data_IF_077567064148
#
_entry.id   IF_077567064148
#
_cell.length_a   1.000
_cell.length_b   1.000
_cell.length_c   1.000
_cell.angle_alpha   90.00
_cell.angle_beta   90.00
_cell.angle_gamma   90.00
#
_symmetry.space_group_name_H-M   'P 1'
#
loop_
_entity.id
_entity.type
_entity.pdbx_description
1 polymer ?
#
# COMPACT_ATOMS: atom_id res chain seq x y z
N UNK A 1 18.34 -8.24 -15.03
CA UNK A 1 16.81 -8.16 -15.08
C UNK A 1 16.38 -7.34 -14.14
N UNK A 2 15.35 -6.46 -14.01
CA UNK A 2 14.72 -5.75 -13.14
C UNK A 2 14.05 -6.39 -11.90
N UNK A 3 14.65 -7.58 -11.30
CA UNK A 3 14.44 -8.50 -10.67
C UNK A 3 15.39 -8.56 -9.16
N UNK A 4 15.20 -8.35 -7.97
CA UNK A 4 15.68 -8.30 -6.88
C UNK A 4 15.89 -8.99 -5.58
N UNK A 5 16.35 -10.28 -5.55
CA UNK A 5 16.13 -11.18 -4.46
C UNK A 5 16.19 -10.38 -3.14
N UNK A 6 14.93 -10.54 -1.90
CA UNK A 6 14.94 -10.39 -0.45
C UNK A 6 15.07 -11.17 0.30
N UNK A 7 14.61 -12.47 -0.07
CA UNK A 7 14.67 -13.69 0.82
C UNK A 7 14.49 -14.55 -0.41
N UNK A 8 14.47 -16.53 -0.02
CA UNK A 8 14.63 -17.60 -0.96
C UNK A 8 13.76 -17.21 -1.93
N UNK A 9 12.43 -17.21 -1.55
CA UNK A 9 11.17 -17.19 -2.69
C UNK A 9 10.62 -15.76 -3.20
N UNK A 10 11.68 -14.79 -2.91
CA UNK A 10 10.99 -13.01 -3.37
C UNK A 10 12.15 -12.73 -3.89
N UNK A 11 11.30 -12.49 -5.24
CA UNK A 11 12.46 -11.57 -5.98
C UNK A 11 11.06 -9.95 -6.21
N UNK A 12 11.22 -9.23 -5.93
CA UNK A 12 10.55 -8.30 -6.07
C UNK A 12 11.25 -7.60 -7.44
N UNK A 13 10.25 -7.09 -8.07
CA UNK A 13 10.16 -6.32 -9.23
C UNK A 13 10.43 -4.60 -9.26
N UNK A 14 11.11 -4.33 -9.71
CA UNK A 14 11.33 -2.66 -9.57
C UNK A 14 11.78 -2.14 -11.34
N UNK A 15 11.40 -0.59 -10.89
CA UNK A 15 12.00 0.04 -11.93
C UNK A 15 13.05 1.23 -11.55
N UNK A 16 13.92 1.44 -12.25
CA UNK A 16 14.48 2.78 -12.23
C UNK A 16 14.77 4.33 -12.50
N UNK A 17 14.07 5.32 -12.76
CA UNK A 17 13.47 6.03 -13.63
C UNK A 17 14.80 7.50 -13.33
N UNK A 18 15.22 7.73 -14.13
CA UNK A 18 16.75 8.65 -13.49
C UNK A 18 15.75 9.80 -14.22
N UNK A 19 16.23 11.35 -12.98
CA UNK A 19 15.57 12.42 -13.60
C UNK A 19 16.27 12.96 -14.86
N UNK A 20 15.07 13.68 -15.27
CA UNK A 20 15.18 14.58 -16.51
C UNK A 20 16.57 15.91 -16.91
N UNK A 21 16.95 16.32 -15.51
CA UNK A 21 17.93 16.78 -15.52
C UNK A 21 19.38 16.70 -15.82
N UNK A 22 19.98 17.28 -16.37
CA UNK A 22 21.53 17.09 -16.65
C UNK A 22 22.53 16.56 -15.75
N UNK A 23 22.21 17.22 -14.08
CA UNK A 23 22.59 16.35 -12.96
C UNK A 23 22.27 15.15 -12.38
N UNK A 24 21.88 14.97 -13.06
CA UNK A 24 21.30 13.16 -12.37
C UNK A 24 21.97 12.48 -11.28
N UNK A 25 22.95 12.60 -11.39
CA UNK A 25 23.93 11.95 -10.12
C UNK A 25 23.82 12.29 -8.70
N UNK A 26 23.59 13.51 -9.02
CA UNK A 26 23.35 14.36 -7.74
C UNK A 26 22.06 14.47 -7.44
N UNK A 27 21.02 13.81 -7.76
CA UNK A 27 19.33 14.60 -7.40
C UNK A 27 18.94 13.47 -6.43
N UNK A 28 18.27 14.09 -5.47
CA UNK A 28 17.61 13.04 -4.57
C UNK A 28 17.19 11.61 -5.15
N UNK A 29 16.58 10.66 -3.91
CA UNK A 29 16.03 9.41 -4.79
C UNK A 29 14.42 9.85 -3.97
N UNK A 30 13.60 9.43 -4.75
CA UNK A 30 11.78 9.35 -4.49
C UNK A 30 11.59 7.80 -4.51
N UNK A 31 11.33 7.07 -3.38
CA UNK A 31 10.77 5.75 -3.91
C UNK A 31 9.13 6.29 -4.01
N UNK A 32 8.04 5.73 -4.49
CA UNK A 32 6.92 5.31 -4.46
C UNK A 32 6.32 4.54 -4.56
N UNK A 33 5.36 4.39 -3.09
CA UNK A 33 4.82 2.91 -3.17
C UNK A 33 3.34 2.84 -3.52
N UNK A 34 3.01 1.98 -4.38
CA UNK A 34 1.97 1.55 -5.19
C UNK A 34 0.89 1.43 -4.31
N UNK A 35 -0.49 1.52 -4.54
CA UNK A 35 -1.37 1.22 -3.74
C UNK A 35 -1.99 -0.26 -3.66
N UNK A 36 -2.63 -0.87 -2.58
CA UNK A 36 -3.12 -1.90 -2.41
C UNK A 36 -3.56 -2.64 -3.47
N UNK A 37 -3.80 -3.77 -3.75
CA UNK A 37 -4.30 -4.46 -4.78
C UNK A 37 -3.37 -4.31 -6.06
N UNK A 38 -3.00 -3.37 -6.34
CA UNK A 38 -2.69 -2.51 -7.45
C UNK A 38 -0.74 -2.82 -7.55
N UNK A 39 0.24 -1.84 -8.24
CA UNK A 39 1.36 -2.36 -8.81
C UNK A 39 1.51 -0.79 -9.50
N UNK A 40 2.99 -0.85 -9.94
CA UNK A 40 3.84 -0.05 -9.96
C UNK A 40 3.38 0.83 -11.16
N UNK A 41 2.43 0.27 -12.14
CA UNK A 41 1.74 0.74 -13.53
C UNK A 41 0.66 1.71 -13.31
N UNK A 42 -0.02 1.89 -11.63
CA UNK A 42 -0.92 2.61 -11.44
C UNK A 42 -0.30 4.35 -10.86
N UNK A 43 0.89 4.18 -10.77
CA UNK A 43 1.81 5.33 -10.16
C UNK A 43 2.06 6.06 -11.54
N UNK A 44 2.47 5.41 -12.94
CA UNK A 44 2.75 6.31 -14.11
C UNK A 44 2.10 7.42 -14.09
N UNK A 45 1.15 7.83 -13.96
CA UNK A 45 0.76 9.28 -14.03
C UNK A 45 1.76 10.40 -13.38
N UNK A 46 2.36 9.82 -12.60
CA UNK A 46 3.33 10.56 -11.76
C UNK A 46 4.74 10.87 -11.97
N UNK A 47 4.86 9.74 -13.28
CA UNK A 47 6.51 9.41 -13.76
C UNK A 47 6.70 9.67 -14.86
N UNK A 48 5.58 9.40 -15.66
CA UNK A 48 5.45 9.50 -17.65
C UNK A 48 4.51 10.70 -17.72
N UNK A 49 5.23 11.73 -17.71
CA UNK A 49 4.40 13.31 -18.03
C UNK A 49 5.93 13.84 -17.97
N UNK A 50 5.21 15.49 -18.43
CA UNK A 50 6.06 16.63 -18.06
C UNK A 50 5.92 17.24 -16.93
N UNK A 51 7.70 16.93 -16.64
CA UNK A 51 7.86 16.34 -15.46
C UNK A 51 8.60 16.82 -14.05
N UNK A 52 7.11 17.22 -13.31
CA UNK A 52 7.46 18.53 -12.24
C UNK A 52 8.48 17.04 -10.97
N UNK A 53 8.10 15.73 -11.14
CA UNK A 53 8.74 14.89 -10.29
C UNK A 53 10.21 14.14 -10.86
N UNK A 54 10.30 14.11 -12.16
CA UNK A 54 11.75 13.76 -12.25
C UNK A 54 12.17 15.17 -12.48
N UNK A 55 12.02 16.00 -13.02
CA UNK A 55 12.94 17.41 -12.63
C UNK A 55 13.62 17.22 -11.22
N UNK A 56 13.23 17.11 -10.49
CA UNK A 56 13.41 17.00 -8.89
C UNK A 56 14.23 15.48 -8.39
N UNK A 57 13.34 14.46 -9.19
CA UNK A 57 14.15 13.12 -8.10
C UNK A 57 15.01 12.19 -8.69
N UNK A 58 15.28 11.08 -9.07
CA UNK A 58 15.49 10.09 -9.65
C UNK A 58 14.88 8.97 -8.95
N UNK A 59 13.65 8.43 -9.27
CA UNK A 59 13.00 7.81 -8.96
C UNK A 59 12.98 6.37 -8.74
N UNK A 60 12.65 5.53 -7.66
CA UNK A 60 12.59 4.11 -7.96
C UNK A 60 11.33 3.99 -7.37
N UNK A 61 10.80 3.09 -8.28
CA UNK A 61 9.38 2.06 -8.02
C UNK A 61 9.83 0.49 -7.60
N UNK A 62 8.95 -0.12 -6.91
CA UNK A 62 9.07 -1.46 -6.37
C UNK A 62 7.34 -2.21 -6.32
N UNK A 63 7.46 -2.63 -6.88
CA UNK A 63 5.93 -3.82 -6.79
C UNK A 63 6.23 -4.34 -5.26
N UNK A 64 5.17 -4.46 -4.18
CA UNK A 64 5.20 -5.08 -3.27
C UNK A 64 5.05 -6.53 -3.64
N UNK A 65 5.66 -7.16 -2.49
CA UNK A 65 5.27 -8.53 -2.53
C UNK A 65 3.91 -9.08 -2.99
N UNK A 66 3.38 -10.47 -3.96
CA UNK A 66 2.30 -10.83 -4.74
C UNK A 66 1.65 -9.79 -4.76
N UNK A 67 2.39 -8.58 -5.41
CA UNK A 67 2.45 -7.50 -6.75
C UNK A 67 2.53 -7.59 -7.80
N UNK A 68 1.98 -6.63 -8.74
CA UNK A 68 2.34 -6.43 -9.95
C UNK A 68 2.91 -7.61 -11.01
N UNK A 69 4.47 -7.67 -10.66
CA UNK A 69 5.32 -8.44 -11.31
C UNK A 69 6.50 -9.23 -10.51
N UNK A 70 6.13 -8.77 -9.18
CA UNK A 70 7.15 -9.41 -8.03
C UNK A 70 6.82 -10.76 -8.37
N UNK A 71 7.90 -11.11 -7.98
CA UNK A 71 7.69 -12.92 -7.91
C UNK A 71 7.51 -13.67 -6.73
N UNK A 72 6.76 -13.52 -5.88
CA UNK A 72 6.67 -14.55 -4.57
C UNK A 72 5.59 -15.69 -4.27
N UNK A 73 5.66 -16.23 -3.61
CA UNK A 73 4.40 -16.92 -3.07
C UNK A 73 3.54 -16.32 -1.57
N UNK A 74 2.59 -16.72 -1.92
CA UNK A 74 1.94 -15.88 0.31
C UNK A 74 2.86 -16.82 0.74
N UNK A 75 2.70 -16.21 1.81
CA UNK A 75 3.69 -16.35 2.93
C UNK A 75 2.76 -15.92 4.10
N UNK A 76 2.57 -17.11 5.19
CA UNK A 76 2.42 -17.27 6.31
C UNK A 76 2.70 -16.51 7.44
N UNK A 77 3.52 -15.82 7.12
CA UNK A 77 4.54 -15.14 8.07
C UNK A 77 4.17 -13.36 7.58
N UNK A 78 3.81 -13.73 6.24
CA UNK A 78 4.37 -12.06 6.05
C UNK A 78 2.99 -10.86 6.35
N UNK A 79 3.78 -9.93 7.02
CA UNK A 79 2.92 -8.96 7.73
C UNK A 79 3.57 -7.53 7.14
N UNK A 80 3.24 -6.51 7.68
CA UNK A 80 3.82 -4.99 7.36
C UNK A 80 5.17 -5.17 7.76
N UNK A 81 5.27 -5.64 8.45
CA UNK A 81 6.93 -5.72 8.54
C UNK A 81 7.86 -6.12 8.07
N UNK A 82 7.33 -7.70 7.46
CA UNK A 82 7.85 -8.21 6.40
C UNK A 82 7.95 -7.53 5.22
N UNK A 83 6.61 -6.78 4.96
CA UNK A 83 6.95 -5.75 3.47
C UNK A 83 8.04 -4.58 3.47
N UNK A 84 8.02 -4.21 4.91
CA UNK A 84 8.73 -2.99 5.29
C UNK A 84 10.14 -3.27 4.97
N UNK A 85 10.48 -4.77 5.33
CA UNK A 85 11.96 -4.89 5.06
C UNK A 85 12.40 -5.69 3.85
N UNK A 86 11.35 -6.45 3.12
CA UNK A 86 11.15 -6.24 1.67
C UNK A 86 12.00 -4.56 1.12
N UNK A 87 11.57 -3.82 1.10
CA UNK A 87 11.78 -2.48 0.85
C UNK A 87 13.23 -2.07 1.08
N UNK A 88 13.56 -2.26 2.33
CA UNK A 88 14.57 -1.95 2.98
C UNK A 88 15.70 -2.68 2.74
N UNK A 89 15.50 -4.49 1.92
CA UNK A 89 16.54 -5.54 2.03
C UNK A 89 16.75 -5.03 0.11
N UNK A 90 15.98 -4.31 -0.20
CA UNK A 90 15.99 -3.78 -1.95
C UNK A 90 16.65 -2.50 -1.79
N UNK A 91 16.30 -1.75 -1.48
CA UNK A 91 17.22 -0.49 -1.12
C UNK A 91 18.47 -0.71 -0.82
N UNK A 92 18.78 -1.56 0.09
CA UNK A 92 20.44 -2.18 0.15
C UNK A 92 21.16 -2.97 -0.93
N UNK A 93 20.63 -3.81 -1.38
CA UNK A 93 20.83 -4.55 -2.46
C UNK A 93 21.04 -3.99 -3.44
N UNK A 94 20.32 -3.20 -4.02
CA UNK A 94 20.40 -1.91 -5.15
C UNK A 94 21.52 -0.73 -4.76
N UNK A 95 21.84 -0.64 -3.34
CA UNK A 95 22.53 0.33 -3.06
C UNK A 95 22.42 1.80 -3.32
N UNK A 96 21.39 1.91 -3.10
CA UNK A 96 20.62 3.32 -3.12
C UNK A 96 21.20 3.99 -1.89
N UNK A 97 20.93 5.62 -2.07
CA UNK A 97 21.08 6.34 -1.01
C UNK A 97 19.89 6.82 -0.31
N UNK A 98 19.87 6.97 0.83
CA UNK A 98 18.64 7.55 1.48
C UNK A 98 17.72 8.12 0.63
N UNK A 99 16.20 7.82 0.92
CA UNK A 99 15.19 8.39 -0.13
C UNK A 99 14.10 8.85 0.60
N UNK A 100 13.68 9.64 -0.50
CA UNK A 100 12.61 10.33 0.35
C UNK A 100 11.13 9.31 0.19
N UNK A 101 9.97 9.04 0.76
CA UNK A 101 9.18 8.25 0.69
C UNK A 101 8.07 9.15 0.20
N UNK A 102 7.06 8.46 -0.94
CA UNK A 102 5.81 8.71 -1.13
C UNK A 102 4.82 7.55 -1.14
N UNK A 103 3.99 7.83 0.18
CA UNK A 103 2.77 6.55 0.24
C UNK A 103 1.57 6.79 -0.14
N UNK A 104 1.20 6.06 -1.48
CA UNK A 104 0.00 6.77 -2.16
C UNK A 104 -1.42 6.35 -2.01
N UNK A 105 -1.55 5.66 -0.80
CA UNK A 105 -2.37 4.73 -0.17
C UNK A 105 -2.50 4.30 1.43
N UNK A 106 -3.52 4.14 2.40
CA UNK A 106 -3.26 3.40 3.42
C UNK A 106 -2.24 1.88 3.57
N UNK A 107 -1.72 1.28 2.54
CA UNK A 107 -0.88 -0.08 2.67
C UNK A 107 0.21 0.45 2.59
N UNK A 108 0.98 1.39 1.26
CA UNK A 108 1.94 2.66 1.62
C UNK A 108 2.26 2.95 2.89
N UNK A 109 1.73 3.51 3.12
CA UNK A 109 1.55 4.74 4.69
C UNK A 109 2.03 3.62 6.42
N UNK A 110 1.24 2.11 6.10
CA UNK A 110 1.73 1.87 7.10
C UNK A 110 3.12 1.19 7.31
N UNK A 111 3.08 0.78 5.64
CA UNK A 111 5.01 -0.01 5.34
C UNK A 111 6.03 1.16 5.80
N UNK A 112 5.32 3.12 5.64
CA UNK A 112 6.29 3.90 5.22
C UNK A 112 6.74 4.37 6.53
N UNK A 113 5.90 4.28 7.77
CA UNK A 113 6.45 4.68 9.26
C UNK A 113 7.28 3.64 9.40
N UNK A 114 6.76 2.12 9.57
CA UNK A 114 8.03 1.37 9.80
C UNK A 114 8.95 1.08 9.74
N UNK A 115 9.46 1.45 8.06
CA UNK A 115 10.24 1.85 7.68
C UNK A 115 11.18 3.34 8.20
N UNK A 116 10.20 3.91 7.90
CA UNK A 116 11.09 5.34 9.19
C UNK A 116 11.41 4.99 10.83
N UNK A 117 10.85 4.37 11.07
CA UNK A 117 11.02 3.90 12.41
C UNK A 117 11.99 2.53 12.61
N UNK A 118 12.11 1.26 11.92
CA UNK A 118 12.89 0.84 12.10
C UNK A 118 14.12 0.70 11.19
N UNK A 119 13.99 1.13 9.85
CA UNK A 119 15.27 1.28 9.32
C UNK A 119 15.79 3.09 8.87
N UNK A 120 15.27 3.86 9.61
CA UNK A 120 15.56 5.13 10.08
C UNK A 120 16.39 5.54 8.66
N UNK A 121 17.92 5.38 9.14
CA UNK A 121 19.27 5.70 8.04
C UNK A 121 18.90 5.75 6.53
N UNK A 122 17.41 4.92 6.11
CA UNK A 122 17.26 4.86 4.54
C UNK A 122 16.16 5.73 4.19
N UNK A 123 15.90 6.95 5.25
CA UNK A 123 14.42 7.46 4.90
C UNK A 123 14.94 9.03 5.50
N UNK A 124 14.97 9.92 4.16
CA UNK A 124 14.99 11.43 4.57
C UNK A 124 13.93 12.63 4.82
N UNK A 125 12.80 12.07 4.19
CA UNK A 125 11.19 12.43 4.06
C UNK A 125 9.97 11.41 4.26
N UNK A 126 8.94 12.02 4.16
CA UNK A 126 7.84 10.66 3.87
C UNK A 126 6.57 11.69 3.55
N UNK A 127 5.49 11.37 2.10
CA UNK A 127 4.78 11.96 1.64
C UNK A 127 3.74 10.45 2.06
N UNK A 128 2.60 10.96 3.25
CA UNK A 128 1.52 9.78 3.40
C UNK A 128 0.33 10.26 2.90
N UNK A 129 -0.48 9.20 1.65
CA UNK A 129 -1.57 10.06 1.19
C UNK A 129 -2.92 8.71 2.08
N UNK A 130 -3.36 9.37 3.02
CA UNK A 130 -4.08 8.28 3.57
C UNK A 130 -3.56 7.76 4.99
N UNK A 131 -3.90 8.22 6.18
CA UNK A 131 -3.57 7.46 7.69
C UNK A 131 -4.40 6.78 7.86
N UNK A 132 -4.38 5.25 7.66
CA UNK A 132 -5.52 4.73 8.40
C UNK A 132 -5.10 4.26 9.94
N UNK A 133 -6.22 3.75 10.38
CA UNK A 133 -5.76 3.29 12.30
C UNK A 133 -5.06 2.24 12.11
N UNK A 134 -4.49 1.99 13.56
CA UNK A 134 -3.26 1.10 13.67
C UNK A 134 -3.46 -0.25 13.62
N UNK A 135 -4.83 -0.69 13.73
CA UNK A 135 -5.19 -2.04 13.28
C UNK A 135 -6.50 -1.87 13.05
N UNK A 136 -6.99 -2.85 12.75
CA UNK A 136 -9.13 -2.66 12.19
C UNK A 136 -9.34 -2.94 13.51
N UNK A 137 -10.53 -2.69 13.81
CA UNK A 137 -11.95 -3.11 15.16
C UNK A 137 -12.77 -2.65 14.72
N UNK A 138 -13.58 -2.92 15.55
CA UNK A 138 -15.32 -3.21 15.42
C UNK A 138 -15.68 -3.64 14.43
N UNK A 139 -16.69 -2.99 13.58
CA UNK A 139 -17.42 -3.17 12.43
C UNK A 139 -16.66 -3.38 11.21
N UNK A 140 -15.48 -2.69 10.97
CA UNK A 140 -14.77 -2.57 10.15
C UNK A 140 -14.00 -3.84 9.60
N UNK A 141 -13.35 -4.44 10.91
CA UNK A 141 -12.67 -5.49 10.97
C UNK A 141 -13.42 -6.70 10.32
N UNK A 142 -14.82 -7.21 10.88
CA UNK A 142 -15.75 -8.23 10.62
C UNK A 142 -15.91 -7.61 8.90
N UNK A 143 -16.41 -6.39 8.36
CA UNK A 143 -16.76 -6.27 7.03
C UNK A 143 -15.36 -6.60 6.33
N UNK A 144 -13.94 -6.22 6.86
CA UNK A 144 -13.23 -6.68 6.08
C UNK A 144 -12.75 -7.97 5.60
N UNK A 145 -12.91 -8.80 6.81
CA UNK A 145 -12.58 -10.35 6.66
C UNK A 145 -14.30 -11.29 6.11
N UNK A 146 -15.21 -10.33 6.00
CA UNK A 146 -16.30 -10.85 5.34
C UNK A 146 -15.66 -10.85 3.53
N UNK A 147 -15.77 -9.72 3.20
CA UNK A 147 -14.71 -9.22 1.99
C UNK A 147 -14.01 -10.10 1.36
N UNK A 148 -13.20 -10.54 2.39
CA UNK A 148 -11.94 -11.20 2.19
C UNK A 148 -12.47 -12.53 1.93
N UNK A 149 -13.25 -12.93 2.53
CA UNK A 149 -13.88 -14.65 2.13
C UNK A 149 -15.05 -14.50 0.86
N UNK A 150 -15.79 -13.82 0.99
CA UNK A 150 -16.15 -13.61 -0.61
C UNK A 150 -15.32 -13.42 -1.46
N UNK A 151 -14.03 -12.86 -1.28
CA UNK A 151 -13.11 -12.75 -2.54
C UNK A 151 -12.34 -13.73 -2.78
N UNK A 152 -11.65 -14.35 -1.65
CA UNK A 152 -10.85 -15.38 -2.43
C UNK A 152 -11.52 -16.87 -1.92
N UNK A 153 -12.90 -16.82 -1.50
CA UNK A 153 -13.37 -18.34 -1.53
C UNK A 153 -15.09 -17.89 -1.82
N UNK A 154 -15.54 -17.43 -2.81
CA UNK A 154 -16.77 -16.75 -2.92
C UNK A 154 -17.32 -18.31 -3.26
N UNK A 155 -19.14 -18.56 -2.74
CA UNK A 155 -19.52 -19.48 -3.79
C UNK A 155 -20.00 -19.18 -4.87
N UNK A 156 -20.62 -18.10 -5.37
CA UNK A 156 -20.99 -17.65 -6.12
C UNK A 156 -20.38 -16.13 -6.93
N UNK A 157 -20.32 -16.30 -8.36
CA UNK A 157 -20.04 -14.89 -8.74
C UNK A 157 -20.40 -14.01 -8.31
N UNK A 158 -21.51 -13.54 -7.71
CA UNK A 158 -21.68 -12.33 -7.49
C UNK A 158 -21.51 -12.15 -6.35
N UNK A 159 -21.43 -12.78 -5.18
CA UNK A 159 -20.42 -12.90 -3.62
C UNK A 159 -19.01 -12.03 -4.29
N UNK A 160 -18.58 -12.49 -5.58
CA UNK A 160 -16.89 -12.00 -5.89
C UNK A 160 -17.15 -10.31 -6.27
N UNK A 161 -18.02 -10.01 -7.10
CA UNK A 161 -18.48 -9.25 -7.58
C UNK A 161 -19.03 -8.23 -6.56
N UNK A 162 -19.60 -8.67 -5.39
CA UNK A 162 -20.47 -7.50 -3.76
C UNK A 162 -18.40 -7.27 -3.30
N UNK A 163 -18.05 -8.04 -2.77
CA UNK A 163 -17.02 -7.80 -2.32
C UNK A 163 -15.61 -6.55 -3.30
N UNK A 164 -15.85 -6.84 -4.22
CA UNK A 164 -15.01 -5.74 -5.31
C UNK A 164 -15.69 -4.78 -5.23
N UNK A 165 -17.32 -4.60 -5.23
CA UNK A 165 -17.61 -3.34 -4.94
C UNK A 165 -17.77 -2.59 -3.38
N UNK A 166 -17.92 -3.30 -2.84
CA UNK A 166 -17.50 -2.89 -1.06
C UNK A 166 -15.71 -2.14 -0.91
N UNK A 167 -15.22 -3.16 -1.71
CA UNK A 167 -14.05 -2.54 -1.63
C UNK A 167 -14.00 -1.48 -2.59
N UNK A 168 -13.93 -1.10 -3.88
CA UNK A 168 -14.15 0.13 -4.50
C UNK A 168 -14.98 0.83 -3.70
N UNK A 169 -15.98 0.83 -2.83
CA UNK A 169 -16.64 2.23 -2.40
C UNK A 169 -15.88 2.65 -1.15
N UNK A 170 -15.02 1.33 -0.54
CA UNK A 170 -14.21 1.71 0.84
C UNK A 170 -13.27 2.87 0.10
N UNK A 171 -12.47 2.40 -0.48
CA UNK A 171 -11.36 2.91 -1.28
C UNK A 171 -11.95 4.86 -1.90
N UNK A 172 -12.66 3.96 -2.90
CA UNK A 172 -13.21 5.48 -3.71
C UNK A 172 -14.54 6.48 -3.42
N UNK A 173 -15.03 5.84 -2.53
CA UNK A 173 -16.27 6.46 -2.05
C UNK A 173 -17.45 6.11 -2.53
N UNK A 174 -18.63 6.68 -2.74
CA UNK A 174 -19.91 6.23 -3.80
C UNK A 174 -19.49 6.42 -5.25
N UNK A 175 -19.60 5.40 -6.17
CA UNK A 175 -18.62 5.37 -7.55
C UNK A 175 -19.26 6.26 -8.33
N UNK A 176 -20.03 7.19 -7.89
CA UNK A 176 -20.77 8.37 -9.12
C UNK A 176 -20.41 9.99 -8.53
N UNK A 177 -19.66 10.08 -7.80
CA UNK A 177 -19.63 11.62 -7.23
C UNK A 177 -18.88 12.61 -7.74
N UNK A 178 -17.14 11.54 -7.60
CA UNK A 178 -15.80 12.76 -7.71
C UNK A 178 -14.84 11.58 -8.75
N UNK A 179 -15.10 10.16 -8.84
CA UNK A 179 -13.99 9.16 -9.62
C UNK A 179 -14.72 8.87 -11.36
N UNK A 180 -14.09 9.14 -11.99
CA UNK A 180 -14.09 8.31 -13.25
C UNK A 180 -14.55 7.16 -13.32
N UNK A 181 -15.35 6.62 -13.99
CA UNK A 181 -15.68 4.95 -14.56
C UNK A 181 -14.60 4.42 -14.78
N UNK A 182 -13.77 5.32 -16.10
CA UNK A 182 -12.77 4.47 -16.46
C UNK A 182 -11.48 4.31 -15.22
N UNK A 183 -11.57 5.14 -14.32
CA UNK A 183 -10.44 4.48 -13.29
C UNK A 183 -10.98 3.60 -11.83
N UNK A 184 -12.63 3.39 -12.28
CA UNK A 184 -12.84 2.44 -11.31
C UNK A 184 -12.87 0.84 -11.91
N UNK A 185 -13.42 1.13 -13.39
CA UNK A 185 -12.81 0.09 -14.25
C UNK A 185 -11.33 -0.53 -14.62
N UNK A 186 -10.62 0.47 -14.22
CA UNK A 186 -9.22 0.14 -14.16
C UNK A 186 -8.95 -0.39 -13.36
N UNK A 187 -9.31 0.19 -12.25
CA UNK A 187 -9.23 -0.70 -10.74
C UNK A 187 -9.49 -2.28 -10.39
N UNK A 188 -10.78 -2.33 -11.05
CA UNK A 188 -11.53 -3.47 -10.63
C UNK A 188 -10.99 -4.57 -11.94
N UNK A 189 -10.75 -3.76 -13.43
CA UNK A 189 -10.52 -4.85 -14.26
C UNK A 189 -9.45 -5.21 -13.60
N UNK A 190 -7.78 -4.60 -12.77
CA UNK A 190 -6.73 -5.39 -12.26
C UNK A 190 -6.98 -6.55 -11.14
N UNK A 191 -8.35 -6.25 -10.93
CA UNK A 191 -8.68 -7.54 -9.61
C UNK A 191 -9.06 -8.74 -10.32
N UNK A 192 -9.85 -8.71 -11.35
CA UNK A 192 -10.40 -9.56 -12.09
C UNK A 192 -9.35 -10.02 -12.92
N UNK A 193 -7.90 -9.75 -13.61
CA UNK A 193 -7.03 -10.42 -13.96
C UNK A 193 -6.08 -10.86 -13.38
N UNK A 194 -6.22 -10.31 -11.64
CA UNK A 194 -4.62 -10.94 -10.97
C UNK A 194 -5.72 -11.47 -9.83
N UNK A 195 -6.24 -11.76 -8.95
CA UNK A 195 -7.06 -12.49 -7.93
C UNK A 195 -8.22 -12.69 -8.54
N UNK A 196 -8.38 -13.52 -9.29
CA UNK A 196 -10.23 -14.37 -9.30
C UNK A 196 -9.82 -15.04 -8.39
N UNK A 197 -10.76 -15.84 -8.69
CA UNK A 197 -11.53 -16.94 -7.41
C UNK A 197 -10.24 -18.13 -7.73
N UNK A 198 -9.87 -18.64 -8.82
CA UNK A 198 -9.20 -19.52 -9.35
C UNK A 198 -7.52 -19.38 -9.27
N UNK A 199 -7.12 -17.93 -8.93
CA UNK A 199 -6.01 -17.72 -8.16
C UNK A 199 -6.08 -16.70 -6.18
N UNK A 200 -7.05 -17.67 -5.51
CA UNK A 200 -7.34 -17.22 -4.47
C UNK A 200 -6.19 -16.82 -3.19
N UNK A 201 -4.90 -18.05 -3.18
CA UNK A 201 -3.89 -17.71 -3.17
C UNK A 201 -3.12 -16.25 -3.10
N UNK A 202 -3.29 -15.89 -3.89
CA UNK A 202 -2.68 -14.95 -4.72
C UNK A 202 -3.20 -13.57 -4.55
N UNK A 203 -5.05 -13.79 -4.63
CA UNK A 203 -6.01 -12.78 -4.08
C UNK A 203 -5.16 -12.44 -2.21
N UNK A 204 -5.23 -13.43 -1.49
CA UNK A 204 -4.92 -13.35 0.08
C UNK A 204 -3.72 -13.07 0.34
N UNK A 205 -2.48 -13.20 -0.77
CA UNK A 205 -1.36 -12.83 -0.34
C UNK A 205 -1.11 -11.12 -1.01
N UNK A 206 -1.83 -10.37 -1.54
CA UNK A 206 -1.82 -9.27 -1.90
C UNK A 206 -2.53 -8.14 -1.11
N UNK A 207 -2.77 -8.59 0.12
CA UNK A 207 -3.34 -7.97 1.10
C UNK A 207 -3.66 -8.58 2.15
N UNK A 208 -3.51 -9.07 2.65
CA UNK A 208 -3.53 -10.35 3.96
C UNK A 208 -2.62 -9.24 5.18
N UNK A 209 -1.54 -9.22 5.03
CA UNK A 209 -0.47 -8.05 5.76
C UNK A 209 -1.23 -6.95 6.19
N UNK A 210 -2.24 -6.02 5.08
CA UNK A 210 -2.68 -5.01 5.42
C UNK A 210 -4.04 -5.07 6.10
N UNK A 211 -4.72 -5.91 5.58
CA UNK A 211 -6.82 -6.30 6.39
C UNK A 211 -6.26 -7.08 7.94
N UNK A 212 -5.38 -8.30 8.08
CA UNK A 212 -5.04 -8.55 9.41
C UNK A 212 -4.12 -7.95 10.17
N UNK A 213 -3.78 -6.54 9.78
CA UNK A 213 -2.47 -5.71 10.26
C UNK A 213 -2.98 -5.96 12.47
N UNK A 214 -1.89 -5.92 12.98
CA UNK A 214 -1.99 -5.63 14.23
C UNK A 214 -1.07 -4.32 14.35
N UNK A 215 -1.17 -3.40 15.56
CA UNK A 215 -0.84 -2.68 15.62
C UNK A 215 0.53 -2.66 16.13
N UNK A 216 1.38 -1.38 15.54
CA UNK A 216 2.91 -1.49 16.16
C UNK A 216 2.71 -0.98 17.87
N UNK A 217 3.95 -1.50 18.52
CA UNK A 217 4.41 -1.36 19.46
C UNK A 217 4.61 0.38 19.35
N UNK A 218 3.89 0.65 20.51
CA UNK A 218 4.13 2.23 21.03
C UNK A 218 5.35 3.03 20.98
N UNK A 219 6.59 1.88 21.22
CA UNK A 219 7.83 2.24 20.98
C UNK A 219 8.30 2.68 19.55
N UNK A 220 7.38 2.45 18.70
CA UNK A 220 7.68 2.68 17.45
C UNK A 220 7.81 4.38 17.08
N UNK A 221 6.55 5.32 17.21
CA UNK A 221 6.65 6.37 17.14
C UNK A 221 7.15 7.30 17.46
N UNK A 222 8.05 7.59 18.77
CA UNK A 222 8.85 8.36 18.93
C UNK A 222 10.31 8.15 18.30
N UNK A 223 10.50 6.84 17.65
CA UNK A 223 11.86 6.85 16.62
C UNK A 223 11.24 7.58 15.30
N UNK A 224 10.09 7.91 14.83
CA UNK A 224 10.37 8.91 14.07
C UNK A 224 10.27 10.11 13.83
N UNK A 225 11.50 10.23 12.89
CA UNK A 225 12.55 11.78 13.20
C UNK A 225 12.33 12.45 11.99
N UNK A 226 12.08 11.76 10.60
CA UNK A 226 12.01 12.57 9.18
C UNK A 226 10.75 13.58 8.90
N UNK A 227 10.82 14.77 8.40
CA UNK A 227 9.92 15.38 8.01
C UNK A 227 8.69 14.36 7.06
N UNK A 228 7.56 14.80 8.01
CA UNK A 228 6.34 14.11 7.18
C UNK A 228 4.81 14.79 6.89
N UNK A 229 4.83 14.79 5.41
CA UNK A 229 3.21 15.36 5.00
C UNK A 229 2.17 14.18 4.72
N UNK A 230 1.09 14.63 5.89
CA UNK A 230 0.32 13.42 5.95
C UNK A 230 -1.14 14.28 5.32
N UNK A 231 -1.50 13.51 3.99
CA UNK A 231 -2.51 14.07 3.64
C UNK A 231 -4.08 13.43 3.72
N UNK A 232 -5.46 13.35 4.02
CA UNK A 232 -6.40 12.53 4.50
C UNK A 232 -7.34 13.01 4.26
N UNK A 233 -8.29 12.17 2.94
CA UNK A 233 -9.39 12.33 2.56
C UNK A 233 -10.38 12.70 3.40
N UNK A 234 -11.25 13.67 3.30
CA UNK A 234 -12.56 13.54 4.26
C UNK A 234 -14.16 13.00 3.60
N UNK A 235 -13.96 12.55 2.75
CA UNK A 235 -15.53 12.33 1.81
C UNK A 235 -15.51 10.99 1.73
N UNK A 236 -16.72 10.61 2.74
CA UNK A 236 -17.34 9.35 3.24
C UNK A 236 -16.30 8.42 3.04
N UNK A 237 -15.66 7.92 4.00
CA UNK A 237 -15.06 6.95 4.12
C UNK A 237 -15.03 6.19 5.41
N UNK A 238 -14.35 5.13 5.34
CA UNK A 238 -14.40 4.33 6.63
C UNK A 238 -13.54 4.84 7.47
N UNK A 239 -12.37 5.75 7.22
CA UNK A 239 -11.64 6.24 8.30
C UNK A 239 -11.33 7.49 8.66
N UNK A 240 -12.17 8.04 10.05
CA UNK A 240 -12.55 9.73 9.57
C UNK A 240 -11.30 10.11 10.33
N UNK A 241 -11.13 11.97 9.42
CA UNK A 241 -10.55 12.70 9.98
C UNK A 241 -9.75 12.84 11.34
N UNK A 242 -10.54 13.01 12.23
CA UNK A 242 -10.54 13.12 13.67
C UNK A 242 -9.28 11.99 14.01
N UNK A 243 -9.55 10.33 13.96
CA UNK A 243 -8.96 9.47 14.21
C UNK A 243 -7.54 9.60 13.42
N UNK A 244 -7.77 9.80 12.21
CA UNK A 244 -6.73 10.33 11.48
C UNK A 244 -5.28 11.16 11.86
N UNK A 245 -5.81 11.94 12.32
CA UNK A 245 -5.25 13.60 13.09
C UNK A 245 -4.75 12.78 13.91
N UNK A 246 -5.42 12.36 14.91
CA UNK A 246 -4.63 11.77 16.11
C UNK A 246 -3.84 10.69 16.33
N UNK A 247 -4.00 9.63 15.47
CA UNK A 247 -2.89 9.01 14.83
C UNK A 247 -1.72 9.60 14.30
N UNK A 248 -1.69 10.71 13.62
CA UNK A 248 -0.21 11.77 13.19
C UNK A 248 0.81 12.37 14.40
N UNK A 249 -0.73 12.93 15.09
CA UNK A 249 -0.17 13.31 16.76
C UNK A 249 0.61 12.59 17.30
N UNK A 250 0.57 10.85 17.26
CA UNK A 250 1.67 9.88 17.64
C UNK A 250 2.74 10.31 17.52
N UNK A 251 3.61 10.56 16.52
CA UNK A 251 4.49 10.86 15.84
C UNK A 251 5.47 12.01 16.52
N UNK A 252 5.45 12.19 18.13
CA UNK A 252 5.73 13.03 18.71
C UNK A 252 7.30 13.89 18.25
N UNK A 253 8.61 13.45 17.46
CA UNK A 253 9.59 13.63 17.12
C UNK A 253 9.79 14.00 15.78
N UNK A 254 8.54 14.12 15.41
CA UNK A 254 8.82 15.12 13.49
C UNK A 254 9.16 16.27 13.75
N UNK A 255 10.18 16.94 12.65
CA UNK A 255 10.27 18.04 12.41
C UNK A 255 9.02 18.87 12.38
N UNK A 256 9.25 20.41 13.09
CA UNK A 256 7.89 21.54 12.63
C UNK A 256 7.57 21.78 10.78
N UNK A 257 8.25 21.23 10.36
CA UNK A 257 8.41 21.32 8.83
C UNK A 257 7.19 20.04 8.93
N UNK A 258 6.83 19.21 9.12
CA UNK A 258 5.28 18.45 9.44
C UNK A 258 4.50 19.01 9.17
N UNK A 259 3.11 18.01 8.52
CA UNK A 259 1.60 18.71 8.67
C UNK A 259 0.88 17.39 8.23
N UNK A 260 -0.05 17.49 9.01
CA UNK A 260 -1.45 16.71 8.20
C UNK A 260 -2.54 17.75 7.55
N UNK A 261 -2.83 17.28 6.97
CA UNK A 261 -3.96 17.93 6.12
C UNK A 261 -4.96 17.27 5.64
N UNK A 262 -6.36 17.93 5.87
CA UNK A 262 -7.70 17.15 5.21
C UNK A 262 -7.73 17.96 3.62
N UNK A 263 -7.76 16.64 3.05
CA UNK A 263 -8.47 16.87 1.51
C UNK A 263 -9.52 17.25 1.47
N UNK A 264 -10.23 18.10 1.36
CA UNK A 264 -11.69 18.37 1.38
C UNK A 264 -11.93 17.56 -0.12
N UNK A 265 -13.69 16.82 0.29
CA UNK A 265 -14.30 16.60 -0.50
C UNK A 265 -13.25 15.35 -1.75
N UNK A 266 -12.33 14.75 -1.08
CA UNK A 266 -11.38 13.78 -1.48
C UNK A 266 -11.64 12.48 -1.00
N UNK A 267 -11.81 11.12 -1.65
CA UNK A 267 -11.47 9.69 -1.06
C UNK A 267 -10.54 9.54 -0.44
N UNK A 268 -10.56 8.37 0.32
CA UNK A 268 -9.19 7.76 0.83
C UNK A 268 -7.93 7.32 -0.22
N UNK A 269 -8.39 7.29 -1.80
CA UNK A 269 -7.94 7.24 -2.86
C UNK A 269 -7.84 7.79 -3.79
N UNK A 270 -7.33 9.14 -2.94
CA UNK A 270 -6.49 10.34 -3.93
C UNK A 270 -5.75 10.38 -4.77
N UNK A 271 -4.67 9.58 -4.64
CA UNK A 271 -3.52 9.47 -5.35
C UNK A 271 -3.97 9.20 -6.91
N UNK A 272 -5.09 8.78 -7.28
CA UNK A 272 -5.36 8.19 -9.10
C UNK A 272 -6.51 9.56 -9.31
N UNK A 273 -7.54 9.58 -8.21
CA UNK A 273 -8.34 10.41 -8.53
C UNK A 273 -8.42 11.41 -8.54
N UNK A 274 -7.45 12.38 -7.56
CA UNK A 274 -7.14 14.13 -7.77
C UNK A 274 -6.04 13.97 -7.58
N UNK A 275 -4.93 13.54 -8.80
CA UNK A 275 -3.54 13.47 -8.87
C UNK A 275 -2.76 15.02 -9.12
N UNK A 276 -4.02 16.08 -9.22
CA UNK A 276 -3.50 17.30 -9.67
C UNK A 276 -3.54 18.13 -7.82
N UNK A 277 -4.97 17.36 -7.07
CA UNK A 277 -4.73 18.25 -5.94
C UNK A 277 -3.53 18.02 -4.66
N UNK A 278 -3.50 16.20 -5.00
CA UNK A 278 -2.10 15.78 -4.23
C UNK A 278 -1.17 16.31 -4.73
N UNK A 279 -0.87 16.78 -6.27
CA UNK A 279 0.61 17.33 -6.17
C UNK A 279 0.91 18.60 -6.03
N UNK A 280 -0.63 19.67 -6.18
CA UNK A 280 -0.66 20.89 -5.26
C UNK A 280 -0.17 20.99 -3.88
N UNK A 281 0.04 19.84 -3.07
CA UNK A 281 -0.30 20.08 -1.71
C UNK A 281 1.36 19.27 -1.35
N UNK A 282 1.46 18.49 -2.15
CA UNK A 282 2.81 17.75 -1.85
C UNK A 282 4.19 18.46 -2.38
N UNK A 283 3.84 19.26 -3.87
CA UNK A 283 5.29 20.24 -4.36
C UNK A 283 5.73 21.00 -3.73
N UNK A 284 4.80 22.12 -3.54
CA UNK A 284 5.71 23.21 -2.60
C UNK A 284 5.81 22.84 -1.26
N UNK A 285 5.76 21.59 -0.48
CA UNK A 285 6.32 20.68 0.40
C UNK A 285 7.52 20.33 0.40
N UNK A 286 7.63 19.31 -0.71
CA UNK A 286 8.86 18.61 -0.97
C UNK A 286 10.05 20.00 -1.41
N UNK A 287 9.84 20.98 -2.34
CA UNK A 287 10.75 21.91 -2.96
C UNK A 287 11.09 22.75 -1.86
N UNK A 288 10.16 23.29 -0.68
CA UNK A 288 10.48 23.88 0.60
C UNK A 288 11.61 22.67 0.91
N UNK A 289 11.64 21.70 1.34
CA UNK A 289 12.63 20.74 2.11
C UNK A 289 13.89 20.56 1.58
N UNK A 290 13.63 20.92 0.00
CA UNK A 290 14.63 20.54 -0.64
C UNK A 290 15.54 21.69 -0.83
N UNK A 291 15.14 23.41 -0.22
CA UNK A 291 15.65 24.55 -0.74
C UNK A 291 16.43 24.29 0.65
N UNK A 292 16.28 23.69 1.81
CA UNK A 292 16.41 24.26 2.89
C UNK A 292 18.14 24.03 3.05
N UNK A 293 18.55 24.84 3.92
CA UNK A 293 20.49 24.92 3.67
C UNK A 293 20.79 23.76 4.06
N UNK A 294 21.17 22.48 3.44
CA UNK A 294 22.03 21.42 4.18
C UNK A 294 22.85 21.55 5.45
N UNK A 295 22.78 21.27 6.69
CA UNK A 295 23.84 22.02 7.53
C UNK A 295 25.33 22.05 7.20
N UNK A 296 25.96 22.71 8.02
CA UNK A 296 27.82 23.56 7.52
C UNK A 296 28.47 22.21 7.16
N UNK A 297 27.83 21.14 7.30
CA UNK A 297 28.57 19.30 6.96
C UNK A 297 27.34 18.93 6.35
N UNK A 298 26.99 19.01 4.72
CA UNK A 298 25.86 18.61 4.42
C UNK A 298 26.46 16.73 4.59
N UNK A 299 25.48 16.04 5.17
CA UNK A 299 25.95 14.50 4.23
C UNK A 299 25.14 15.11 2.26
N UNK A 300 26.58 15.40 1.88
CA UNK A 300 26.89 15.55 0.49
C UNK A 300 24.90 14.86 -0.46
N UNK A 301 23.96 15.55 -0.18
CA UNK A 301 22.60 14.62 -0.88
C UNK A 301 23.12 13.41 -0.58
N UNK A 302 23.11 12.86 0.51
CA UNK A 302 23.58 11.62 0.72
C UNK A 302 24.03 10.38 -0.43
N UNK A 303 24.92 11.08 -1.23
CA UNK A 303 25.42 10.23 -2.47
C UNK A 303 26.50 9.19 -1.92
N UNK A 304 26.39 9.31 -0.55
CA UNK A 304 27.16 8.33 -0.26
C UNK A 304 26.01 6.99 0.37
N UNK A 305 26.49 6.07 0.00
CA UNK A 305 25.97 4.75 0.01
C UNK A 305 25.32 4.91 2.10
N UNK A 306 24.45 4.31 2.36
CA UNK A 306 24.21 3.76 3.48
C UNK A 306 23.90 2.48 3.90
N UNK A 307 25.15 2.07 3.94
CA UNK A 307 25.32 0.88 4.38
C UNK A 307 24.35 0.47 5.84
N UNK A 308 23.50 -0.08 6.38
CA UNK A 308 22.91 -0.47 7.46
C UNK A 308 23.03 -2.04 8.03
N UNK A 309 23.50 -2.42 8.93
CA UNK A 309 23.73 -3.80 9.19
C UNK A 309 22.17 -4.41 9.60
N UNK A 310 21.97 -5.50 8.76
CA UNK A 310 20.82 -6.47 8.87
C UNK A 310 20.63 -6.89 10.56
N UNK A 311 22.13 -7.77 10.91
CA UNK A 311 21.81 -7.59 12.35
C UNK A 311 21.25 -6.77 13.62
N UNK A 312 21.78 -6.31 13.39
CA UNK A 312 21.50 -5.01 14.34
C UNK A 312 20.02 -4.42 13.75
N UNK A 313 19.42 -4.20 12.44
CA UNK A 313 18.22 -3.87 12.44
C UNK A 313 17.12 -5.07 13.00
N UNK A 314 17.54 -6.55 13.25
CA UNK A 314 17.12 -7.62 13.62
C UNK A 314 17.16 -7.37 15.24
N UNK A 315 17.85 -6.65 16.16
CA UNK A 315 18.30 -6.42 17.41
C UNK A 315 17.36 -5.19 17.32
N UNK A 316 17.31 -4.34 16.77
CA UNK A 316 16.40 -3.46 16.88
C UNK A 316 15.33 -3.44 17.05
N UNK A 317 14.77 -4.42 15.45
CA UNK A 317 13.58 -5.05 16.04
C UNK A 317 13.13 -6.05 16.86
N UNK A 318 13.91 -6.89 17.42
CA UNK A 318 13.92 -7.54 18.86
C UNK A 318 13.34 -7.16 20.04
N UNK A 319 14.26 -5.67 20.41
CA UNK A 319 14.05 -4.82 21.28
C UNK A 319 12.16 -3.77 21.19
N UNK A 320 12.11 -3.17 19.72
CA UNK A 320 10.56 -3.12 19.38
C UNK A 320 9.86 -3.69 20.25
N UNK A 321 10.03 -4.98 19.55
CA UNK A 321 8.41 -6.25 19.67
C UNK A 321 8.73 -6.51 21.18
N UNK A 322 9.51 -6.23 22.01
CA UNK A 322 10.25 -7.06 22.97
C UNK A 322 10.48 -8.17 23.51
N UNK A 323 11.07 -8.84 22.39
CA UNK A 323 11.03 -10.32 22.05
C UNK A 323 12.78 -10.92 21.64
N UNK A 324 13.40 -11.39 22.36
CA UNK A 324 14.81 -11.36 22.27
C UNK A 324 14.79 -12.58 21.18
N UNK A 325 14.20 -13.33 21.12
CA UNK A 325 13.98 -14.52 20.08
C UNK A 325 14.67 -13.90 18.80
N UNK A 326 13.57 -13.12 18.09
CA UNK A 326 13.74 -12.16 17.05
C UNK A 326 15.25 -12.17 16.82
N UNK A 327 15.96 -11.51 17.58
CA UNK A 327 17.63 -11.05 16.92
C UNK A 327 18.06 -12.15 16.86
N UNK A 328 17.49 -13.58 16.61
CA UNK A 328 18.79 -14.89 16.43
C UNK A 328 17.96 -15.40 14.79
N UNK A 329 17.29 -14.48 14.56
CA UNK A 329 16.65 -15.33 13.71
C UNK A 329 17.75 -14.66 11.70
N UNK A 330 17.30 -15.33 10.96
CA UNK A 330 18.12 -15.06 9.82
C UNK A 330 18.48 -13.68 9.43
N UNK A 331 19.56 -12.76 9.58
CA UNK A 331 19.40 -11.75 9.24
C UNK A 331 19.54 -11.14 7.81
N UNK A 332 19.71 -12.55 6.97
CA UNK A 332 20.21 -12.23 5.46
C UNK A 332 18.50 -12.51 4.42
N UNK A 333 18.04 -12.60 5.33
CA UNK A 333 16.65 -12.91 4.73
C UNK A 333 15.55 -11.73 5.20
N UNK A 334 14.30 -11.09 4.85
CA UNK A 334 13.29 -10.05 5.33
C UNK A 334 12.16 -10.43 5.75
N UNK A 335 11.93 -12.43 5.27
CA UNK A 335 11.12 -13.16 6.06
C UNK A 335 11.28 -13.13 7.38
N UNK A 336 12.66 -12.76 7.77
CA UNK A 336 12.99 -13.21 9.35
C UNK A 336 12.39 -11.45 10.74
N UNK A 337 11.82 -10.78 9.71
CA UNK A 337 11.03 -9.59 9.84
C UNK A 337 9.55 -9.40 10.11
N UNK A 338 9.17 -10.69 11.00
CA UNK A 338 7.51 -10.67 11.36
C UNK A 338 7.17 -10.40 13.04
N UNK A 339 6.46 -10.02 12.80
CA UNK A 339 5.62 -9.35 14.21
C UNK A 339 4.53 -10.44 14.53
N UNK A 340 4.02 -11.34 13.95
CA UNK A 340 2.84 -12.24 14.01
C UNK A 340 3.30 -13.63 14.79
N UNK A 341 2.76 -14.06 15.82
CA UNK A 341 2.60 -14.82 16.95
C UNK A 341 2.68 -16.08 16.13
N UNK A 342 3.19 -17.74 16.32
CA UNK A 342 3.24 -18.72 15.93
C UNK A 342 1.99 -19.05 16.06
N UNK A 343 0.80 -18.72 16.60
CA UNK A 343 -0.05 -19.24 16.49
C UNK A 343 -0.99 -19.06 15.02
N UNK A 344 -0.99 -17.50 14.82
CA UNK A 344 -1.17 -16.45 14.11
C UNK A 344 -0.86 -16.95 12.78
N UNK A 345 0.78 -17.59 12.61
CA UNK A 345 1.31 -17.89 11.42
C UNK A 345 0.65 -19.57 10.90
N UNK A 346 0.42 -20.06 12.09
CA UNK A 346 -0.17 -21.42 11.72
C UNK A 346 -1.40 -21.54 11.29
N UNK A 347 -2.20 -20.70 11.62
CA UNK A 347 -3.57 -20.34 11.00
C UNK A 347 -3.50 -20.05 9.91
N UNK A 348 -2.56 -19.18 9.64
CA UNK A 348 -2.10 -18.33 7.75
C UNK A 348 -1.85 -19.74 7.23
N UNK A 349 -1.09 -20.29 7.55
CA UNK A 349 -0.92 -21.30 6.86
C UNK A 349 -1.74 -22.36 6.49
N UNK A 350 -2.76 -22.74 7.04
CA UNK A 350 -3.88 -23.30 7.18
C UNK A 350 -4.84 -23.00 5.99
N UNK A 351 -5.08 -21.28 6.36
CA UNK A 351 -5.88 -21.19 5.68
C UNK A 351 -5.34 -20.85 4.11
N UNK A 352 -4.24 -20.83 4.00
CA UNK A 352 -3.28 -20.85 2.51
C UNK A 352 -3.10 -21.82 1.93
N UNK A 353 -3.22 -23.34 2.78
CA UNK A 353 -3.06 -24.76 2.08
C UNK A 353 -4.41 -25.15 2.05
N UNK A 354 -5.52 -24.69 2.47
CA UNK A 354 -6.81 -24.33 2.03
C UNK A 354 -7.66 -23.74 0.85
N UNK A 355 -7.21 -22.46 0.77
CA UNK A 355 -6.95 -21.92 -0.58
C UNK A 355 -6.24 -22.55 -1.60
N UNK A 356 -5.18 -23.21 -1.51
CA UNK A 356 -4.38 -23.40 -2.52
C UNK A 356 -5.30 -24.91 -2.94
N UNK A 357 -5.83 -25.31 -2.03
CA UNK A 357 -6.72 -27.04 -2.28
C UNK A 357 -8.14 -26.58 -3.05
N UNK A 358 -8.75 -25.07 -2.64
CA UNK A 358 -10.22 -24.96 -3.30
C UNK A 358 -9.83 -24.50 -4.45
N UNK A 359 -9.12 -23.34 -4.92
CA UNK A 359 -9.16 -22.51 -5.84
C UNK A 359 -8.59 -23.21 -7.35
N UNK A 360 -8.38 -24.23 -7.27
CA UNK A 360 -8.19 -25.28 -8.80
C UNK A 360 -9.87 -25.50 -8.86
N UNK A 361 -10.61 -25.73 -8.30
CA UNK A 361 -12.18 -25.90 -8.22
C UNK A 361 -13.02 -24.28 -8.54
N UNK A 362 -12.29 -23.44 -8.08
CA UNK A 362 -13.07 -22.20 -8.56
C UNK A 362 -12.85 -21.64 -10.08
N UNK A 363 -14.07 -20.70 -10.28
CA UNK A 363 -14.49 -20.07 -11.65
C UNK A 363 -13.08 -19.09 -11.54
N UNK A 364 -13.30 -18.82 -12.51
CA UNK A 364 -12.31 -17.47 -13.09
C UNK A 364 -13.62 -16.22 -13.27
N UNK A 365 -13.42 -15.25 -13.71
CA UNK A 365 -14.42 -14.33 -13.58
C UNK A 365 -13.94 -14.13 -15.35
N UNK A 366 -14.91 -13.31 -15.82
CA UNK A 366 -14.38 -13.34 -17.51
C UNK A 366 -14.04 -11.73 -17.54
N UNK A 367 -13.35 -12.29 -18.27
CA UNK A 367 -11.79 -11.15 -18.44
C UNK A 367 -10.77 -11.68 -17.15
N UNK A 368 -10.75 -12.44 -16.78
CA UNK A 368 -9.72 -13.33 -15.80
C UNK A 368 -8.79 -13.81 -16.73
N UNK A 369 -7.73 -13.52 -16.98
CA UNK A 369 -6.26 -13.60 -17.99
C UNK A 369 -6.26 -12.75 -19.13
N UNK A 370 -6.99 -11.46 -19.22
CA UNK A 370 -6.57 -10.58 -19.75
C UNK A 370 -5.26 -10.07 -19.47
N UNK A 371 -4.88 -9.61 -20.46
CA UNK A 371 -3.20 -9.04 -20.45
C UNK A 371 -3.19 -7.96 -19.76
N UNK A 372 -2.06 -8.03 -19.16
CA UNK A 372 -1.86 -6.82 -18.29
C UNK A 372 -1.17 -5.65 -18.53
N UNK A 373 -1.04 -4.56 -17.60
CA UNK A 373 -0.71 -3.02 -17.87
C UNK A 373 0.62 -2.85 -18.47
N UNK A 374 1.95 -4.17 -18.79
CA UNK A 374 2.82 -4.06 -18.78
C UNK A 374 2.97 -4.96 -20.15
N UNK A 375 2.06 -5.26 -20.62
CA UNK A 375 1.95 -6.29 -22.16
C UNK A 375 1.68 -5.43 -23.00
N UNK A 376 1.73 -4.17 -22.81
CA UNK A 376 1.09 -3.29 -24.11
C UNK A 376 -0.02 -3.06 -24.77
N UNK A 377 -1.15 -3.89 -24.18
CA UNK A 377 -2.36 -4.14 -24.45
C UNK A 377 -2.84 -2.79 -24.29
N UNK A 378 -4.20 -2.70 -25.37
CA UNK A 378 -4.90 -1.34 -24.90
C UNK A 378 -5.98 -1.31 -23.74
N UNK A 379 -6.60 -0.27 -23.00
CA UNK A 379 -7.28 -0.19 -22.46
C UNK A 379 -8.71 -1.44 -22.77
N UNK A 380 -8.92 -1.63 -23.81
CA UNK A 380 -10.24 -2.33 -23.74
C UNK A 380 -9.62 -4.08 -23.94
N UNK A 381 -8.09 -3.95 -23.98
CA UNK A 381 -7.86 -5.49 -24.04
C UNK A 381 -7.88 -5.80 -22.94
N UNK A 382 -7.40 -5.10 -22.05
CA UNK A 382 -7.22 -5.24 -20.60
C UNK A 382 -8.38 -5.45 -19.59
N UNK A 383 -9.28 -4.65 -20.16
CA UNK A 383 -10.73 -4.57 -19.22
C UNK A 383 -12.20 -5.10 -20.42
N UNK A 384 -11.56 -6.19 -21.45
CA UNK A 384 -12.82 -6.60 -22.16
C UNK A 384 -14.15 -6.55 -21.46
N UNK A 385 -14.47 -6.69 -20.11
CA UNK A 385 -15.49 -6.78 -19.56
C UNK A 385 -15.49 -5.89 -18.72
N UNK A 386 -15.93 -4.52 -19.00
CA UNK A 386 -16.13 -3.69 -18.03
C UNK A 386 -16.80 -3.69 -16.83
N UNK A 387 -16.59 -3.54 -15.40
CA UNK A 387 -17.29 -3.95 -14.04
C UNK A 387 -18.50 -3.44 -13.62
N UNK A 388 -18.23 -2.11 -14.34
CA UNK A 388 -19.17 -1.39 -14.00
C UNK A 388 -20.31 -1.32 -14.73
N UNK A 389 -20.68 -2.04 -16.06
CA UNK A 389 -21.59 -2.62 -16.77
C UNK A 389 -21.83 -3.98 -16.71
N UNK A 390 -20.39 -4.89 -15.64
CA UNK A 390 -21.14 -5.90 -15.18
C UNK A 390 -22.12 -5.70 -14.25
N UNK A 391 -22.17 -4.75 -13.23
CA UNK A 391 -23.15 -4.09 -11.89
C UNK A 391 -24.42 -3.86 -12.61
N UNK A 392 -24.01 -2.99 -13.52
CA UNK A 392 -25.77 -2.65 -13.93
C UNK A 392 -26.63 -4.07 -14.73
N UNK A 393 -26.02 -4.81 -15.18
CA UNK A 393 -26.84 -5.99 -15.60
C UNK A 393 -27.27 -6.48 -14.62
N UNK A 394 -27.13 -6.82 -13.63
CA UNK A 394 -26.94 -7.99 -12.46
C UNK A 394 -28.25 -6.78 -11.77
N UNK A 395 -28.08 -5.82 -11.31
CA UNK A 395 -28.81 -4.69 -11.06
C UNK A 395 -30.41 -4.82 -11.46
N UNK A 396 -30.47 -4.74 -12.71
CA UNK A 396 -31.93 -4.88 -13.42
C UNK A 396 -32.87 -5.81 -13.07
N UNK A 397 -32.22 -6.93 -12.43
CA UNK A 397 -32.51 -8.47 -11.79
C UNK A 397 -33.43 -8.47 -10.48
N UNK A 398 -33.37 -7.40 -9.74
CA UNK A 398 -34.00 -7.86 -8.13
C UNK A 398 -33.16 -7.68 -7.15
N UNK A 399 -32.05 -8.08 -7.26
CA UNK A 399 -31.73 -8.35 -5.83
C UNK A 399 -31.46 -7.23 -4.91
N UNK A 400 -31.36 -7.82 -3.56
CA UNK A 400 -31.36 -6.66 -2.71
C UNK A 400 -29.20 -6.71 -2.73
N UNK A 401 -28.76 -5.84 -2.53
CA UNK A 401 -27.46 -5.91 -2.63
C UNK A 401 -26.95 -5.47 -1.60
N UNK A 402 -26.16 -7.25 -1.06
CA UNK A 402 -25.13 -6.73 -0.22
C UNK A 402 -23.99 -5.86 0.27
N UNK A 403 -23.68 -4.99 -1.01
CA UNK A 403 -23.41 -4.20 -1.15
C UNK A 403 -24.06 -2.56 -0.86
N UNK A 404 -25.36 -2.85 -0.66
CA UNK A 404 -26.17 -1.97 0.48
C UNK A 404 -26.14 -2.24 1.84
N UNK A 405 -26.28 -3.22 1.90
CA UNK A 405 -26.00 -3.54 3.64
C UNK A 405 -24.79 -3.39 3.55
N UNK A 406 -23.57 -3.56 3.73
CA UNK A 406 -22.60 -2.96 3.64
C UNK A 406 -22.40 -1.79 3.86
N UNK A 407 -22.64 -1.06 2.46
CA UNK A 407 -22.44 0.62 2.93
C UNK A 407 -23.33 1.27 4.42
N UNK A 408 -24.80 0.65 4.21
CA UNK A 408 -25.84 1.18 5.48
C UNK A 408 -24.62 1.16 6.33
N UNK A 409 -24.34 -0.60 7.22
CA UNK A 409 -23.57 -0.46 7.98
C UNK A 409 -22.96 0.15 8.41
N UNK A 410 -21.44 0.33 7.26
CA UNK A 410 -20.34 1.24 7.42
C UNK A 410 -21.29 2.47 7.83
N UNK A 411 -22.07 3.14 7.28
CA UNK A 411 -22.36 4.57 7.25
C UNK A 411 -23.10 4.80 8.37
N UNK A 412 -24.07 3.80 9.03
CA UNK A 412 -25.10 3.66 10.60
C UNK A 412 -23.66 3.62 11.53
N UNK A 413 -22.98 2.91 11.47
CA UNK A 413 -21.66 2.27 12.30
C UNK A 413 -20.71 4.18 12.28
N UNK A 414 -20.36 5.33 11.49
CA UNK A 414 -19.51 6.19 11.42
C UNK A 414 -20.74 6.84 11.98
N UNK A 415 -21.84 7.28 12.28
CA UNK A 415 -22.96 8.21 12.47
C UNK A 415 -23.36 8.16 13.93
N UNK A 416 -23.04 6.65 14.64
CA UNK A 416 -23.05 6.36 16.06
C UNK A 416 -22.17 7.42 16.89
N UNK A 417 -20.87 7.23 16.21
CA UNK A 417 -19.65 7.75 17.35
C UNK A 417 -19.80 9.74 17.47
N UNK A 418 -20.66 9.85 16.48
CA UNK A 418 -21.19 11.69 16.59
C UNK A 418 -21.78 11.93 17.78
N UNK A 419 -22.21 11.03 18.32
CA UNK A 419 -23.84 11.67 19.48
C UNK A 419 -23.62 11.06 20.38
N UNK A 420 -22.30 10.39 21.02
CA UNK A 420 -21.85 10.25 22.10
C UNK A 420 -20.88 11.13 23.25
#
# INVERSE_FOLDING_TARGET
>A
MPFISVASDVNLFYEIHLSSSPQQATRPWLLILHPLFLDISFIYSYVNGPGQLLERFNIILIDFRSHGRTEAKASPSCDLWTLTADLAFALHKLNLPPVHLFATDALGSEVAFRLCGLFAPLVLSVCLCTVPPSEEVGFVKTAFQAVMTSWTNPDLPEDWDASVSATQWWLYGPRSTYCSLDVLDAWAGALIRRYPPCKATHALGSCIAYVERESPPSSLAPLIKVPMLALHGDFQNIYDCPAAERRFREFVNIPPTSSFRIMEDTPLQMFDTFPKRVKEQYYPWIDNLLALPTNPNPPRFATKKQAFNLQESLERFAHLLGDPSVALRDPDTSDSFHALSDDKISTNAELIQTLETNQIYKFSIAGGGAPESWTGASFEEQNPERFSRRIQKTAGEGGTNMVEEIILAITESTAEEDLI
#
